data_IF_513375884131
#
_entry.id   IF_513375884131
#
_cell.length_a   1.000
_cell.length_b   1.000
_cell.length_c   1.000
_cell.angle_alpha   90.00
_cell.angle_beta   90.00
_cell.angle_gamma   90.00
#
_symmetry.space_group_name_H-M   'P 1'
#
loop_
_entity.id
_entity.type
_entity.pdbx_description
1 polymer ?
#
# COMPACT_ATOMS: atom_id res chain seq x y z
N UNK A 1 4.01 21.10 34.04
CA UNK A 1 4.37 19.39 34.70
C UNK A 1 4.61 18.63 33.79
N UNK A 2 6.01 17.51 33.19
CA UNK A 2 5.88 17.11 32.19
C UNK A 2 5.35 15.56 32.79
N UNK A 3 4.29 14.98 32.52
CA UNK A 3 3.86 13.79 32.91
C UNK A 3 4.63 12.50 32.18
N UNK A 4 5.42 11.87 33.41
CA UNK A 4 6.30 10.84 33.05
C UNK A 4 5.88 9.60 33.53
N UNK A 5 5.66 8.96 32.00
CA UNK A 5 4.92 7.42 32.43
C UNK A 5 5.31 6.44 33.42
N UNK A 6 4.39 5.85 34.31
CA UNK A 6 4.57 5.44 35.53
C UNK A 6 5.64 3.67 35.10
N UNK A 7 6.83 3.89 35.75
CA UNK A 7 7.51 2.54 35.48
C UNK A 7 6.97 1.26 35.78
N UNK A 8 6.02 1.40 36.44
CA UNK A 8 5.83 -0.17 36.89
C UNK A 8 4.81 -0.65 36.24
N UNK A 9 4.05 0.17 35.46
CA UNK A 9 3.18 0.27 34.30
C UNK A 9 3.18 -1.04 34.04
N UNK A 10 2.23 -2.07 33.43
CA UNK A 10 1.72 -3.08 32.71
C UNK A 10 2.27 -2.89 31.34
N UNK A 11 2.97 -3.48 30.78
CA UNK A 11 3.09 -3.06 29.38
C UNK A 11 1.88 -3.25 28.17
N UNK A 12 1.14 -2.40 27.90
CA UNK A 12 -0.29 -2.29 27.01
C UNK A 12 -0.02 -3.09 26.21
N UNK A 13 -1.53 -4.17 26.27
CA UNK A 13 -1.45 -5.47 25.71
C UNK A 13 -1.57 -4.48 23.65
N UNK A 14 -0.70 -5.40 23.16
CA UNK A 14 -0.70 -5.62 21.83
C UNK A 14 -1.90 -5.74 21.30
N UNK A 15 -2.81 -4.99 21.03
CA UNK A 15 -3.85 -5.19 20.44
C UNK A 15 -3.51 -6.56 18.79
N UNK A 16 -3.94 -7.27 18.91
CA UNK A 16 -3.51 -8.28 17.66
C UNK A 16 -4.11 -7.03 15.88
N UNK A 17 -3.05 -7.59 15.62
CA UNK A 17 -3.05 -6.94 14.14
C UNK A 17 -3.88 -7.05 13.38
N UNK A 18 -4.73 -5.40 13.33
CA UNK A 18 -5.80 -5.99 12.04
C UNK A 18 -5.50 -6.72 10.97
N UNK A 19 -6.40 -7.79 10.93
CA UNK A 19 -6.46 -8.02 9.31
C UNK A 19 -6.72 -7.53 8.53
N UNK A 20 -6.44 -7.49 7.22
CA UNK A 20 -6.80 -6.06 6.25
C UNK A 20 -7.91 -6.89 5.11
N UNK A 21 -9.41 -6.66 5.49
CA UNK A 21 -10.38 -7.46 4.79
C UNK A 21 -10.20 -7.49 3.80
N UNK A 22 -9.36 -6.75 2.14
CA UNK A 22 -9.15 -6.44 1.16
C UNK A 22 -8.04 -7.40 0.47
N UNK A 23 -7.70 -8.05 1.66
CA UNK A 23 -6.25 -9.24 1.13
C UNK A 23 -6.81 -9.94 -0.14
N UNK A 24 -7.85 -10.63 0.00
CA UNK A 24 -8.51 -11.52 -1.13
C UNK A 24 -8.00 -10.94 -2.41
N UNK A 25 -8.03 -9.59 -2.82
CA UNK A 25 -7.32 -8.90 -3.93
C UNK A 25 -6.00 -9.47 -4.28
N UNK A 26 -5.45 -9.64 -3.18
CA UNK A 26 -3.76 -9.78 -3.44
C UNK A 26 -3.79 -11.35 -3.90
N UNK A 27 -4.38 -12.44 -3.26
CA UNK A 27 -4.70 -13.67 -2.92
C UNK A 27 -3.91 -14.34 -4.77
N UNK A 28 -4.52 -13.78 -5.70
CA UNK A 28 -3.66 -14.21 -6.79
C UNK A 28 -2.39 -13.93 -7.74
N UNK A 29 -2.31 -12.90 -6.82
CA UNK A 29 -0.82 -12.54 -7.06
C UNK A 29 0.15 -13.37 -6.17
N UNK A 30 -0.10 -13.62 -4.98
CA UNK A 30 0.54 -14.76 -4.32
C UNK A 30 1.03 -16.12 -5.02
N UNK A 31 0.34 -16.40 -5.90
CA UNK A 31 0.64 -17.34 -7.07
C UNK A 31 2.07 -17.29 -7.48
N UNK A 32 2.26 -16.10 -7.99
CA UNK A 32 3.57 -15.62 -8.55
C UNK A 32 4.69 -15.79 -8.15
N UNK A 33 5.58 -16.42 -8.12
CA UNK A 33 6.96 -16.89 -7.90
C UNK A 33 7.73 -15.30 -7.59
N UNK A 34 7.62 -14.35 -7.93
CA UNK A 34 7.78 -13.21 -7.93
C UNK A 34 7.40 -12.13 -6.97
N UNK A 35 6.27 -12.88 -6.09
CA UNK A 35 5.70 -12.40 -5.34
C UNK A 35 6.27 -11.76 -4.09
N UNK A 36 6.39 -10.42 -3.45
CA UNK A 36 6.94 -10.49 -2.36
C UNK A 36 5.54 -9.12 -1.56
N UNK A 37 5.34 -9.85 -0.01
CA UNK A 37 4.43 -9.31 0.71
C UNK A 37 4.71 -8.27 1.51
N UNK A 38 4.76 -7.00 1.74
CA UNK A 38 4.97 -6.14 2.69
C UNK A 38 4.06 -5.43 3.35
N UNK A 39 4.35 -5.13 4.63
CA UNK A 39 3.24 -4.07 5.28
C UNK A 39 3.60 -2.78 4.93
N UNK A 40 3.06 -1.73 4.71
CA UNK A 40 3.56 -0.26 4.68
C UNK A 40 2.38 0.60 4.86
N UNK A 41 2.34 1.66 5.74
CA UNK A 41 1.06 2.22 6.50
C UNK A 41 0.46 1.59 7.17
N UNK A 42 0.34 0.15 7.80
CA UNK A 42 -0.03 -0.19 8.59
C UNK A 42 -1.39 -1.22 7.49
N UNK A 43 -1.03 -1.40 5.81
CA UNK A 43 -1.95 -1.71 4.91
C UNK A 43 -0.59 -2.80 4.26
N UNK A 44 -1.28 -3.53 3.75
CA UNK A 44 -0.97 -4.42 2.45
C UNK A 44 -0.28 -4.17 1.50
N UNK A 45 0.97 -4.14 0.83
CA UNK A 45 1.69 -3.85 0.08
C UNK A 45 1.85 -5.15 -1.10
N UNK A 46 1.72 -5.22 -2.03
CA UNK A 46 2.17 -6.09 -3.26
C UNK A 46 2.94 -5.61 -4.02
N UNK A 47 4.16 -6.51 -3.68
CA UNK A 47 4.94 -6.44 -5.17
C UNK A 47 5.57 -7.75 -5.73
N UNK A 48 5.74 -7.07 -6.99
CA UNK A 48 6.03 -8.37 -8.59
C UNK A 48 7.47 -7.85 -8.53
N UNK A 49 8.64 -8.56 -8.73
CA UNK A 49 10.07 -8.27 -9.26
C UNK A 49 10.74 -7.06 -8.67
N UNK A 50 10.54 -7.22 -7.34
CA UNK A 50 10.90 -6.03 -6.35
C UNK A 50 10.10 -4.23 -6.51
N UNK A 51 9.24 -4.65 -8.07
CA UNK A 51 8.44 -3.27 -7.59
C UNK A 51 7.07 -3.04 -7.15
N UNK A 52 6.87 -2.53 -6.73
CA UNK A 52 5.45 -2.16 -5.80
C UNK A 52 4.30 -2.00 -6.97
N UNK A 53 3.24 -2.87 -7.05
CA UNK A 53 2.32 -2.79 -7.80
C UNK A 53 0.81 -2.55 -7.51
N UNK A 54 0.22 -3.10 -6.06
CA UNK A 54 -1.07 -2.58 -5.23
C UNK A 54 -0.74 -2.90 -3.82
N UNK A 55 -1.52 -1.80 -3.04
CA UNK A 55 -1.43 -1.61 -2.01
C UNK A 55 -2.95 -2.06 -1.78
N UNK A 56 -3.91 -3.07 -0.95
CA UNK A 56 -5.17 -3.09 -0.75
C UNK A 56 -4.83 -2.09 1.18
N UNK A 57 -5.80 -1.42 1.35
CA UNK A 57 -6.11 -0.35 2.35
C UNK A 57 -7.62 -0.62 3.13
N UNK A 58 -7.24 -1.30 4.00
CA UNK A 58 -9.00 -1.60 4.92
C UNK A 58 -8.52 -0.38 5.98
N UNK A 59 -8.88 0.58 5.57
CA UNK A 59 -8.56 1.71 6.80
C UNK A 59 -9.67 2.52 6.67
N UNK A 60 -9.76 3.57 7.35
CA UNK A 60 -11.11 4.97 7.19
C UNK A 60 -10.42 5.61 5.82
N UNK A 61 -11.51 6.09 5.53
CA UNK A 61 -11.55 7.16 4.31
C UNK A 61 -10.08 8.17 4.81
N UNK A 62 -8.72 9.00 3.56
CA UNK A 62 -8.75 8.53 2.14
C UNK A 62 -8.25 6.81 2.14
N UNK A 63 -8.38 5.97 3.17
CA UNK A 63 -7.23 4.71 3.00
C UNK A 63 -7.97 3.57 3.00
N UNK A 64 -9.13 3.61 2.45
CA UNK A 64 -10.68 2.11 2.60
C UNK A 64 -10.50 1.94 0.82
N UNK A 65 -9.56 1.02 0.40
CA UNK A 65 -9.41 0.55 -1.17
C UNK A 65 -8.50 0.17 -1.57
N UNK A 66 -8.18 0.36 -2.77
CA UNK A 66 -7.12 -0.04 -3.23
C UNK A 66 -6.31 0.75 -3.96
N UNK A 67 -4.68 1.33 -3.17
CA UNK A 67 -3.75 2.24 -3.79
C UNK A 67 -3.32 1.44 -5.08
N UNK A 68 -2.98 1.97 -6.71
CA UNK A 68 -2.34 1.60 -7.32
C UNK A 68 -1.08 2.43 -7.65
N UNK A 69 -0.11 2.00 -7.53
CA UNK A 69 1.17 2.56 -7.51
C UNK A 69 1.59 2.46 -8.83
N UNK A 70 1.38 3.85 -9.58
CA UNK A 70 2.13 4.13 -10.60
C UNK A 70 2.55 5.58 -10.63
N UNK A 71 3.27 5.91 -11.90
CA UNK A 71 3.82 7.31 -12.22
C UNK A 71 2.84 8.42 -12.52
N UNK A 72 2.60 9.35 -12.51
CA UNK A 72 2.17 10.84 -12.80
C UNK A 72 1.81 10.50 -14.26
N UNK A 73 3.06 10.64 -15.10
CA UNK A 73 2.86 10.34 -16.48
C UNK A 73 1.99 9.39 -17.41
N UNK A 74 1.48 8.26 -16.51
CA UNK A 74 1.11 6.87 -17.39
C UNK A 74 -0.81 7.32 -15.93
N UNK A 75 -0.90 8.61 -15.24
CA UNK A 75 -1.84 8.19 -14.93
C UNK A 75 -3.24 8.59 -15.69
N UNK A 76 -3.18 9.20 -16.96
CA UNK A 76 -4.02 9.52 -18.34
C UNK A 76 -4.57 8.47 -18.50
N UNK A 77 -3.78 7.52 -18.61
CA UNK A 77 -3.61 6.34 -20.07
C UNK A 77 -4.85 5.62 -18.87
N UNK A 78 -4.29 4.80 -17.57
CA UNK A 78 -4.67 4.44 -16.88
C UNK A 78 -6.53 4.71 -16.43
N UNK A 79 -6.30 5.99 -15.90
CA UNK A 79 -8.33 6.35 -16.16
C UNK A 79 -8.56 6.53 -17.26
N UNK A 80 -8.09 6.70 -18.24
CA UNK A 80 -9.18 6.01 -19.58
C UNK A 80 -9.51 5.09 -19.55
N UNK A 81 -8.74 3.92 -19.26
CA UNK A 81 -9.14 2.22 -19.12
C UNK A 81 -10.36 2.48 -17.93
N UNK A 82 -9.78 2.91 -16.74
CA UNK A 82 -10.51 2.55 -15.77
C UNK A 82 -10.99 3.74 -14.74
N UNK A 83 -12.16 4.53 -15.36
CA UNK A 83 -12.55 6.12 -14.78
C UNK A 83 -12.90 5.87 -13.42
N UNK A 84 -13.20 5.07 -12.90
CA UNK A 84 -13.64 4.82 -10.86
C UNK A 84 -11.78 5.21 -10.44
N UNK A 85 -11.21 4.95 -11.11
CA UNK A 85 -9.62 5.45 -10.87
C UNK A 85 -9.04 7.03 -10.38
N UNK A 86 -9.11 7.51 -9.33
CA UNK A 86 -8.44 8.94 -8.97
C UNK A 86 -7.43 9.01 -8.18
N UNK A 87 -7.02 10.21 -8.21
CA UNK A 87 -5.63 10.58 -7.48
C UNK A 87 -5.80 10.49 -5.92
N UNK A 88 -5.03 9.96 -5.40
CA UNK A 88 -4.95 9.54 -3.94
C UNK A 88 -4.61 11.15 -3.22
N UNK A 89 -5.64 11.18 -2.40
CA UNK A 89 -5.65 12.49 -1.99
C UNK A 89 -4.48 13.26 -1.08
N UNK A 90 -3.75 12.10 -0.15
CA UNK A 90 -2.92 12.20 0.44
C UNK A 90 -1.37 11.52 -0.47
N UNK A 91 -1.37 10.64 -1.34
CA UNK A 91 -0.38 10.11 -1.91
C UNK A 91 -0.82 10.54 -3.66
N UNK A 92 -0.70 12.10 -3.83
CA UNK A 92 -1.37 12.22 -5.36
C UNK A 92 0.02 11.73 -6.66
N UNK A 93 0.85 11.16 -6.42
CA UNK A 93 1.31 10.28 -7.09
C UNK A 93 0.89 9.29 -7.46
N UNK A 94 -0.04 8.31 -6.94
CA UNK A 94 -0.59 7.18 -7.15
C UNK A 94 -2.17 7.38 -7.29
N UNK A 95 -2.78 6.43 -8.08
CA UNK A 95 -3.99 6.02 -8.11
C UNK A 95 -4.57 5.49 -7.13
N UNK A 96 -6.03 5.95 -7.05
CA UNK A 96 -7.14 5.31 -5.70
C UNK A 96 -7.87 4.66 -6.26
N UNK A 97 -9.01 3.58 -5.42
CA UNK A 97 -9.87 2.66 -5.89
C UNK A 97 -10.83 3.01 -4.82
N UNK A 98 -11.90 3.52 -4.11
CA UNK A 98 -12.34 3.63 -3.12
C UNK A 98 -12.83 2.82 -2.99
N UNK A 99 -13.26 1.71 -1.61
CA UNK A 99 -13.96 0.15 -1.52
C UNK A 99 -15.91 0.68 -2.04
N UNK A 100 -15.91 1.45 -1.43
CA UNK A 100 -16.95 2.34 -1.82
C UNK A 100 -17.94 1.96 -3.25
N UNK A 101 -16.60 2.08 -4.06
CA UNK A 101 -17.38 2.20 -5.73
C UNK A 101 -17.81 0.83 -5.98
N UNK A 102 -19.28 0.85 -7.19
CA UNK A 102 -19.94 -0.10 -7.12
C UNK A 102 -19.55 -1.34 -8.03
N UNK A 103 -18.22 -0.35 -8.96
CA UNK A 103 -17.76 -1.07 -9.76
C UNK A 103 -15.82 -1.76 -9.05
N UNK A 104 -15.71 -1.38 -7.75
CA UNK A 104 -14.63 -1.77 -6.76
C UNK A 104 -13.86 -3.03 -7.50
N UNK A 105 -14.77 -4.17 -7.27
CA UNK A 105 -14.51 -5.84 -7.13
C UNK A 105 -14.25 -5.91 -8.29
N UNK A 106 -15.12 -5.46 -10.05
CA UNK A 106 -14.31 -5.55 -11.10
C UNK A 106 -13.51 -4.81 -11.84
N UNK A 107 -12.96 -4.33 -11.31
CA UNK A 107 -11.89 -3.05 -11.06
C UNK A 107 -10.40 -3.59 -10.29
N UNK A 108 -10.94 -3.99 -9.51
CA UNK A 108 -9.66 -4.88 -7.89
C UNK A 108 -9.15 -5.67 -9.06
N UNK A 109 -10.06 -6.75 -9.73
CA UNK A 109 -9.67 -8.27 -10.42
C UNK A 109 -8.75 -7.74 -11.80
N UNK A 110 -9.48 -6.42 -12.45
CA UNK A 110 -8.39 -6.06 -13.60
C UNK A 110 -7.34 -5.40 -13.28
N UNK A 111 -7.17 -4.79 -12.25
CA UNK A 111 -6.00 -4.06 -11.58
C UNK A 111 -5.01 -5.33 -11.52
N UNK A 112 -5.61 -6.47 -10.24
CA UNK A 112 -4.63 -7.67 -10.66
C UNK A 112 -4.16 -8.22 -11.72
N UNK A 113 -5.25 -8.34 -12.56
CA UNK A 113 -4.75 -8.74 -13.67
C UNK A 113 -3.22 -8.27 -14.55
N UNK A 114 -3.61 -6.99 -14.63
CA UNK A 114 -2.57 -6.30 -14.95
C UNK A 114 -1.74 -6.24 -14.74
N UNK A 115 -1.53 -6.12 -12.82
CA UNK A 115 -0.03 -6.47 -11.84
C UNK A 115 0.70 -7.79 -12.86
N UNK A 116 -0.43 -8.90 -12.96
CA UNK A 116 0.35 -10.48 -13.12
C UNK A 116 0.69 -10.19 -14.63
N UNK A 117 0.21 -9.28 -15.59
CA UNK A 117 0.18 -9.13 -17.03
C UNK A 117 2.00 -8.23 -16.96
N UNK A 118 2.47 -8.16 -15.84
CA UNK A 118 3.61 -6.82 -15.52
C UNK A 118 3.19 -5.89 -16.53
N UNK A 119 2.22 -4.86 -16.14
CA UNK A 119 1.64 -4.00 -17.40
C UNK A 119 2.45 -3.10 -17.19
N UNK A 120 3.78 -1.82 -17.84
CA UNK A 120 4.50 -1.06 -17.93
C UNK A 120 3.48 0.14 -17.20
N UNK A 121 2.65 -0.02 -17.14
CA UNK A 121 1.96 1.24 -16.36
C UNK A 121 1.65 1.41 -14.94
N UNK A 122 1.71 -0.09 -14.69
CA UNK A 122 2.28 -0.51 -13.32
C UNK A 122 3.72 -0.52 -12.59
N UNK A 123 3.68 -0.68 -11.28
CA UNK A 123 4.73 -1.10 -10.89
C UNK A 123 5.69 -0.09 -10.53
N UNK A 124 6.09 0.50 -9.53
CA UNK A 124 7.29 1.63 -8.94
C UNK A 124 7.70 0.75 -8.46
N UNK A 125 9.15 0.92 -8.65
CA UNK A 125 10.56 0.60 -7.87
C UNK A 125 10.92 1.54 -6.69
N UNK A 126 10.61 1.10 -6.14
CA UNK A 126 10.87 2.23 -4.81
C UNK A 126 12.33 2.29 -4.93
N UNK A 127 12.47 3.75 -4.78
CA UNK A 127 14.15 4.01 -4.50
C UNK A 127 14.43 3.62 -3.10
N UNK A 128 15.63 2.92 -2.73
CA UNK A 128 16.11 2.60 -1.64
C UNK A 128 16.35 3.92 -0.70
N UNK A 129 15.98 3.67 0.32
CA UNK A 129 15.85 5.29 1.60
C UNK A 129 17.17 4.61 2.14
N UNK A 130 18.18 5.55 1.53
CA UNK A 130 19.40 5.63 2.45
C UNK A 130 19.58 5.81 3.96
N UNK A 131 19.83 4.78 4.25
CA UNK A 131 19.62 4.77 6.18
C UNK A 131 20.52 5.88 6.35
N UNK A 132 20.11 7.06 6.62
CA UNK A 132 20.60 8.02 7.65
C UNK A 132 21.27 6.94 8.92
N UNK A 133 22.67 6.84 9.29
CA UNK A 133 23.01 5.95 10.24
C UNK A 133 22.95 7.10 11.33
N UNK A 134 21.76 6.75 12.15
CA UNK A 134 21.38 7.83 13.70
C UNK A 134 23.03 7.42 13.98
N UNK A 135 24.08 8.28 14.13
CA UNK A 135 25.07 8.44 14.91
C UNK A 135 24.24 9.11 16.29
N UNK A 136 23.87 7.86 17.30
CA UNK A 136 24.09 8.12 18.81
C UNK A 136 25.59 8.33 18.53
N UNK A 137 26.18 9.71 19.34
CA UNK A 137 27.38 9.54 20.16
C UNK A 137 26.85 9.55 21.55
N UNK A 138 27.26 8.83 22.37
CA UNK A 138 27.92 8.36 23.73
C UNK A 138 28.78 9.94 24.34
N UNK A 139 28.37 10.38 24.98
CA UNK A 139 28.93 11.56 25.75
C UNK A 139 28.44 12.02 27.22
N UNK A 140 29.13 11.53 28.20
CA UNK A 140 29.77 11.06 29.00
C UNK A 140 29.33 11.36 30.71
#
# INVERSE_FOLDING_TARGET
MRNRPDPFAPPKRRQPARQNSLLWILEPLERDANYAHRKMFGCDAAYLDEALYLVAADRDDPWSGILVCTSKERHAALMAELPALQPHPVLGKWLYLPQTDESFEAIAQKLVGLALARDPRLGVIPKPRSRRRSAWRNEE
#
